data_IF_901779883117
#
_entry.id   IF_901779883117
#
_cell.length_a   1.000
_cell.length_b   1.000
_cell.length_c   1.000
_cell.angle_alpha   90.00
_cell.angle_beta   90.00
_cell.angle_gamma   90.00
#
_symmetry.space_group_name_H-M   'P 1'
#
loop_
_entity.id
_entity.type
_entity.pdbx_description
1 polymer ?
#
# COMPACT_ATOMS: atom_id res chain seq x y z
N UNK A 1 -3.43 -12.61 -0.14
CA UNK A 1 -4.32 -12.58 -0.73
C UNK A 1 -5.36 -11.50 0.13
N UNK A 2 -5.38 -9.68 -0.17
CA UNK A 2 -6.52 -9.05 0.47
C UNK A 2 -7.61 -8.89 -0.61
N UNK A 3 -8.73 -8.94 -0.03
CA UNK A 3 -9.75 -8.60 -0.63
C UNK A 3 -10.81 -8.15 0.02
N UNK A 4 -12.25 -7.85 -0.28
CA UNK A 4 -13.30 -7.36 0.76
C UNK A 4 -13.78 -8.32 1.54
N UNK A 5 -13.64 -7.79 2.81
CA UNK A 5 -13.54 -8.37 3.61
C UNK A 5 -14.87 -9.35 4.34
N UNK A 6 -15.99 -9.31 3.43
CA UNK A 6 -17.17 -8.92 3.45
C UNK A 6 -17.54 -10.10 2.45
N UNK A 7 -16.68 -10.44 1.57
CA UNK A 7 -16.84 -11.92 0.33
C UNK A 7 -15.51 -12.77 0.84
N UNK A 8 -14.16 -12.50 1.36
CA UNK A 8 -13.42 -13.40 1.58
C UNK A 8 -12.79 -13.07 3.03
N UNK A 9 -12.32 -14.75 3.74
CA UNK A 9 -12.38 -14.70 5.16
C UNK A 9 -10.46 -14.42 4.71
N UNK A 10 -10.25 -13.21 5.42
CA UNK A 10 -8.86 -12.54 5.70
C UNK A 10 -8.58 -13.19 6.58
N UNK A 11 -7.47 -14.10 7.55
CA UNK A 11 -7.07 -14.35 8.53
C UNK A 11 -5.53 -13.27 8.79
N UNK A 12 -6.31 -12.07 8.95
CA UNK A 12 -4.98 -11.21 9.51
C UNK A 12 -3.76 -11.54 10.65
N UNK A 13 -4.50 -12.29 11.54
CA UNK A 13 -3.52 -12.91 12.31
C UNK A 13 -2.33 -13.52 12.05
N UNK A 14 -2.29 -14.35 10.85
CA UNK A 14 -1.72 -15.46 9.85
C UNK A 14 -0.21 -13.97 9.81
N UNK A 15 -0.56 -12.62 9.28
CA UNK A 15 0.51 -11.53 8.35
C UNK A 15 0.78 -11.31 9.64
N UNK A 16 0.67 -11.38 11.30
CA UNK A 16 1.56 -11.59 12.81
C UNK A 16 1.69 -12.54 13.35
N UNK A 17 1.87 -14.04 12.77
CA UNK A 17 2.05 -14.50 12.95
C UNK A 17 3.99 -15.15 13.09
N UNK A 18 4.96 -15.07 14.09
CA UNK A 18 6.31 -15.24 14.14
C UNK A 18 6.26 -16.12 13.19
N UNK A 19 5.72 -17.65 13.56
CA UNK A 19 6.15 -18.57 12.68
C UNK A 19 6.28 -18.60 11.14
N UNK A 20 5.24 -18.09 11.01
CA UNK A 20 4.78 -17.60 9.47
C UNK A 20 5.57 -16.66 8.89
N UNK A 21 5.89 -15.44 9.92
CA UNK A 21 7.09 -14.60 9.30
C UNK A 21 8.18 -15.06 9.10
N UNK A 22 9.18 -16.11 10.11
CA UNK A 22 10.10 -16.91 10.46
C UNK A 22 9.88 -17.72 8.92
N UNK A 23 9.17 -18.57 8.52
CA UNK A 23 9.00 -19.37 7.36
C UNK A 23 9.53 -18.19 5.97
N UNK A 24 8.45 -17.41 5.73
CA UNK A 24 8.60 -16.30 4.74
C UNK A 24 10.72 -15.90 4.42
N UNK A 25 11.29 -15.40 5.87
CA UNK A 25 11.97 -15.02 6.40
C UNK A 25 13.40 -16.06 5.36
N UNK A 26 13.16 -17.23 5.76
CA UNK A 26 13.82 -18.32 5.44
C UNK A 26 13.66 -18.52 3.79
N UNK A 27 13.13 -18.34 3.01
CA UNK A 27 12.89 -18.32 1.68
C UNK A 27 13.90 -17.57 1.33
N UNK A 28 14.22 -16.23 1.66
CA UNK A 28 15.03 -15.21 1.22
C UNK A 28 16.38 -15.73 1.28
N UNK A 29 17.15 -15.82 -0.43
CA UNK A 29 18.22 -16.12 -0.73
C UNK A 29 18.70 -14.99 -0.79
N UNK A 30 20.10 -14.61 -1.02
CA UNK A 30 21.24 -14.05 -1.52
C UNK A 30 21.70 -14.10 -2.79
N UNK A 31 21.41 -15.11 -3.17
CA UNK A 31 21.78 -15.95 -4.08
C UNK A 31 20.83 -15.92 -5.57
N UNK A 32 19.77 -16.08 -5.02
CA UNK A 32 18.08 -16.19 -5.73
C UNK A 32 17.00 -15.25 -5.81
N UNK A 33 16.60 -14.99 -6.70
CA UNK A 33 15.12 -14.31 -6.66
C UNK A 33 14.08 -14.75 -6.53
N UNK A 34 13.20 -14.53 -5.85
CA UNK A 34 11.87 -15.86 -5.05
C UNK A 34 11.05 -15.25 -6.61
N UNK A 35 10.78 -16.85 -7.02
CA UNK A 35 9.72 -16.23 -8.08
C UNK A 35 8.44 -15.56 -7.55
N UNK A 36 7.86 -14.64 -7.41
CA UNK A 36 6.57 -14.44 -7.54
C UNK A 36 5.39 -15.52 -7.72
N UNK A 37 4.71 -16.27 -6.49
CA UNK A 37 3.63 -17.17 -6.17
C UNK A 37 2.48 -16.21 -7.04
N UNK A 38 2.00 -15.28 -7.43
CA UNK A 38 1.24 -14.71 -8.51
C UNK A 38 1.14 -13.55 -9.15
N UNK A 39 1.86 -13.93 -10.45
CA UNK A 39 2.42 -12.45 -11.26
C UNK A 39 0.63 -12.15 -11.96
N UNK A 40 0.39 -11.10 -11.46
CA UNK A 40 -0.51 -10.53 -12.23
C UNK A 40 0.58 -8.90 -12.20
N UNK A 41 1.61 -8.51 -12.60
CA UNK A 41 2.43 -7.88 -12.74
C UNK A 41 1.50 -6.66 -13.72
N UNK A 42 0.59 -6.14 -13.01
CA UNK A 42 0.16 -4.55 -13.34
C UNK A 42 1.19 -3.77 -13.77
N UNK A 43 2.12 -3.46 -14.52
CA UNK A 43 2.70 -2.84 -15.03
C UNK A 43 2.47 -0.88 -14.38
N UNK A 44 2.87 -0.88 -12.90
CA UNK A 44 2.28 0.13 -12.58
C UNK A 44 2.53 1.98 -13.27
N UNK A 45 1.84 1.54 -13.65
CA UNK A 45 1.53 3.08 -15.04
C UNK A 45 1.67 4.23 -13.45
N UNK A 46 2.53 5.20 -13.35
CA UNK A 46 2.09 6.28 -12.37
C UNK A 46 0.54 6.43 -11.86
N UNK A 47 0.66 6.76 -10.64
CA UNK A 47 -0.68 6.56 -10.00
C UNK A 47 -0.63 7.92 -9.32
N UNK A 48 -2.05 8.71 -9.33
CA UNK A 48 -2.22 10.11 -9.04
C UNK A 48 -3.19 9.74 -7.30
N UNK A 49 -1.77 10.07 -6.35
CA UNK A 49 -1.97 10.25 -5.15
C UNK A 49 -1.46 11.31 -4.23
N UNK A 50 -2.29 11.44 -3.03
CA UNK A 50 -1.88 12.55 -2.39
C UNK A 50 -1.47 12.21 -1.31
N UNK A 51 0.09 12.46 -0.04
CA UNK A 51 -0.55 12.61 0.75
C UNK A 51 -0.58 14.00 1.90
N UNK A 52 -1.24 13.69 2.73
CA UNK A 52 -1.48 15.25 3.73
C UNK A 52 -1.20 14.88 4.91
N UNK A 53 0.01 15.13 5.55
CA UNK A 53 0.09 14.87 7.11
C UNK A 53 -0.15 16.42 8.10
N UNK A 54 -0.44 15.94 8.88
CA UNK A 54 -0.82 17.17 10.11
C UNK A 54 -0.45 16.57 11.87
N UNK A 55 0.26 17.49 12.50
CA UNK A 55 -0.11 17.40 13.86
C UNK A 55 -0.03 18.78 15.00
N UNK A 56 -0.59 18.54 15.77
CA UNK A 56 -0.96 19.97 16.53
C UNK A 56 0.05 19.67 17.85
N UNK A 57 -0.51 21.32 18.51
CA UNK A 57 0.88 21.16 19.83
C UNK A 57 0.42 20.14 21.02
N UNK A 58 -0.83 20.09 20.90
CA UNK A 58 -1.10 18.65 21.62
C UNK A 58 -0.84 17.32 21.78
N UNK A 59 -0.36 17.26 20.62
CA UNK A 59 0.20 15.88 19.82
C UNK A 59 -0.73 14.96 19.06
N UNK A 60 -1.65 15.51 18.74
CA UNK A 60 -2.61 15.34 18.00
C UNK A 60 -2.04 15.06 16.46
N UNK A 61 -2.42 13.88 15.30
CA UNK A 61 -1.48 13.79 14.52
C UNK A 61 -2.37 12.80 13.56
N UNK A 62 -2.44 12.94 12.26
CA UNK A 62 -3.03 12.86 10.90
C UNK A 62 -2.00 12.44 9.98
N UNK A 63 -2.85 11.70 9.48
CA UNK A 63 -2.18 10.94 7.60
C UNK A 63 -3.33 10.61 7.09
N UNK A 64 -3.47 11.02 6.16
CA UNK A 64 -4.61 11.41 5.11
C UNK A 64 -3.87 10.84 3.80
N UNK A 65 -4.71 10.24 2.89
CA UNK A 65 -4.18 9.37 1.53
C UNK A 65 -5.29 9.70 0.85
N UNK A 66 -5.25 10.72 -0.08
CA UNK A 66 -6.44 10.52 -1.23
C UNK A 66 -5.75 10.60 -2.59
N UNK A 67 -7.19 9.55 -3.04
CA UNK A 67 -6.61 9.21 -4.30
C UNK A 67 -7.53 8.67 -4.95
N UNK A 68 -7.33 8.94 -6.66
CA UNK A 68 -8.65 8.63 -7.87
C UNK A 68 -8.30 7.63 -8.35
N UNK A 69 -6.98 6.55 -8.11
CA UNK A 69 -6.22 5.46 -8.61
C UNK A 69 -5.84 5.66 -9.93
N UNK A 70 -5.77 5.77 -11.33
CA UNK A 70 -5.35 6.61 -12.36
C UNK A 70 -5.41 8.15 -12.50
N UNK A 71 -4.04 7.73 -13.52
CA UNK A 71 -4.76 9.95 -13.42
C UNK A 71 -5.72 9.76 -14.37
N UNK A 72 -6.58 11.66 -14.00
CA UNK A 72 -7.85 11.46 -13.96
C UNK A 72 -8.77 10.47 -13.70
N UNK A 73 -8.72 9.36 -12.89
CA UNK A 73 -9.53 8.09 -13.32
C UNK A 73 -10.40 7.31 -13.98
N UNK A 74 -11.70 7.77 -13.21
CA UNK A 74 -12.60 7.31 -14.58
C UNK A 74 -12.53 8.26 -15.98
N UNK A 75 -12.30 8.95 -16.09
CA UNK A 75 -12.26 10.35 -16.96
C UNK A 75 -13.88 10.90 -16.57
N UNK A 76 -14.63 10.45 -15.64
CA UNK A 76 -15.87 11.00 -15.44
C UNK A 76 -16.10 11.82 -14.43
N UNK A 77 -17.06 13.15 -14.67
CA UNK A 77 -16.54 13.78 -13.61
C UNK A 77 -18.59 14.39 -13.43
N UNK A 78 -18.99 14.56 -11.87
CA UNK A 78 -19.75 14.83 -11.59
C UNK A 78 -19.91 16.74 -11.47
N UNK A 79 -20.83 17.33 -12.74
CA UNK A 79 -20.91 18.23 -12.81
C UNK A 79 -21.68 19.32 -11.92
N UNK A 80 -22.17 18.14 -10.83
CA UNK A 80 -22.52 19.46 -9.46
C UNK A 80 -21.49 19.41 -9.11
N UNK A 81 -20.83 18.18 -8.52
CA UNK A 81 -20.00 18.99 -7.49
C UNK A 81 -18.39 18.87 -7.43
N UNK A 82 -17.98 18.80 -8.99
CA UNK A 82 -16.97 19.29 -9.77
C UNK A 82 -15.78 18.21 -9.21
N UNK A 83 -16.29 16.96 -9.50
CA UNK A 83 -15.68 15.60 -8.41
C UNK A 83 -14.91 15.06 -10.13
N UNK A 84 -13.83 14.52 -9.80
CA UNK A 84 -13.91 13.64 -10.96
C UNK A 84 -13.81 11.90 -10.06
N UNK A 85 -14.88 10.72 -10.63
CA UNK A 85 -15.16 9.38 -10.13
C UNK A 85 -13.42 9.08 -10.03
N UNK A 86 -12.90 7.99 -8.93
CA UNK A 86 -11.79 6.95 -9.14
C UNK A 86 -12.41 5.62 -10.02
N UNK A 87 -11.49 5.33 -10.48
CA UNK A 87 -11.28 4.36 -11.63
C UNK A 87 -10.77 2.93 -11.03
N UNK A 88 -10.97 2.82 -9.63
CA UNK A 88 -10.10 1.83 -8.63
C UNK A 88 -10.99 0.54 -9.38
N UNK A 89 -12.42 0.47 -9.52
CA UNK A 89 -13.09 -1.11 -10.12
C UNK A 89 -11.83 -1.68 -11.31
N UNK A 90 -11.07 -1.23 -11.85
CA UNK A 90 -9.68 -1.88 -12.52
C UNK A 90 -9.27 -2.72 -11.45
N UNK A 91 -8.83 -2.40 -10.56
CA UNK A 91 -8.28 -3.57 -10.04
C UNK A 91 -9.03 -4.84 -9.76
N UNK A 92 -10.33 -5.12 -9.99
CA UNK A 92 -10.87 -6.38 -9.97
C UNK A 92 -9.99 -6.83 -11.32
N UNK A 93 -10.21 -8.78 -10.77
CA UNK A 93 -9.74 -9.68 -11.34
C UNK A 93 -10.94 -10.13 -11.48
N UNK A 94 -11.35 -11.14 -12.80
CA UNK A 94 -12.27 -11.93 -13.36
C UNK A 94 -12.09 -13.65 -13.46
N UNK A 95 -10.98 -13.89 -12.59
CA UNK A 95 -11.04 -14.79 -12.19
C UNK A 95 -11.89 -15.46 -11.01
N UNK A 96 -12.40 -16.86 -11.30
CA UNK A 96 -13.60 -17.15 -10.54
C UNK A 96 -12.50 -18.33 -9.16
N UNK A 97 -13.64 -17.31 -7.46
CA UNK A 97 -12.99 -17.78 -6.62
C UNK A 97 -11.75 -16.78 -6.00
N UNK A 98 -11.60 -15.97 -7.30
CA UNK A 98 -10.38 -14.95 -6.37
C UNK A 98 -10.42 -14.15 -5.56
N UNK A 99 -10.11 -13.76 -4.68
CA UNK A 99 -10.32 -12.40 -3.22
C UNK A 99 -10.97 -11.41 -3.94
N UNK A 100 -10.04 -11.20 -4.95
CA UNK A 100 -10.56 -10.14 -5.57
C UNK A 100 -11.09 -10.02 -6.66
N UNK A 101 -12.44 -11.35 -6.94
CA UNK A 101 -12.87 -11.61 -8.02
C UNK A 101 -13.95 -10.13 -7.96
N UNK A 102 -14.67 -9.77 -9.37
CA UNK A 102 -15.11 -8.84 -10.11
C UNK A 102 -16.95 -9.25 -9.36
N UNK A 103 -17.81 -9.06 -8.53
CA UNK A 103 -19.02 -9.90 -7.90
C UNK A 103 -19.94 -8.45 -7.94
N UNK A 104 -21.09 -8.41 -7.57
CA UNK A 104 -22.05 -7.00 -6.97
C UNK A 104 -21.94 -6.97 -5.92
N UNK A 105 -21.98 -5.46 -5.35
CA UNK A 105 -22.06 -5.06 -3.75
C UNK A 105 -20.72 -4.85 -3.41
N UNK A 106 -19.69 -5.63 -4.11
CA UNK A 106 -18.48 -5.93 -3.55
C UNK A 106 -17.46 -4.57 -3.97
N UNK A 107 -16.60 -4.22 -2.76
CA UNK A 107 -15.52 -3.16 -2.86
C UNK A 107 -14.27 -3.67 -3.41
N UNK A 108 -13.32 -3.26 -4.31
CA UNK A 108 -12.19 -3.14 -5.13
C UNK A 108 -11.39 -3.70 -3.95
N UNK A 109 -9.91 -4.43 -4.07
CA UNK A 109 -8.41 -3.83 -3.40
C UNK A 109 -8.35 -2.76 -3.55
N UNK A 110 -7.82 -2.10 -2.02
CA UNK A 110 -7.74 -0.98 -2.22
C UNK A 110 -6.23 -0.79 -1.48
N UNK A 111 -5.35 -0.05 -2.25
CA UNK A 111 -4.02 0.48 -2.40
C UNK A 111 -3.65 1.85 -0.97
N UNK A 112 -4.29 2.33 -0.56
CA UNK A 112 -4.12 3.28 0.25
C UNK A 112 -3.97 2.74 1.32
N UNK A 113 -2.67 3.27 1.65
CA UNK A 113 -2.49 3.16 3.14
C UNK A 113 -1.64 4.05 3.82
N UNK A 114 -2.49 4.86 4.94
CA UNK A 114 -2.09 6.15 5.49
C UNK A 114 -2.20 5.52 6.88
N UNK A 115 -0.52 5.97 7.30
CA UNK A 115 -0.06 5.24 8.75
C UNK A 115 0.50 6.07 9.79
N UNK A 116 0.98 5.70 10.85
CA UNK A 116 1.61 6.26 12.05
C UNK A 116 2.49 5.45 12.63
N UNK A 117 3.64 6.04 12.75
CA UNK A 117 4.58 5.52 13.72
C UNK A 117 4.21 5.82 15.17
N UNK A 118 4.17 4.93 15.88
CA UNK A 118 4.45 5.45 17.41
C UNK A 118 5.64 5.12 18.12
N UNK A 119 6.50 6.27 18.23
CA UNK A 119 7.96 5.62 19.25
C UNK A 119 7.91 5.09 20.21
N UNK A 120 9.20 4.67 20.70
CA UNK A 120 9.06 4.23 22.43
C UNK A 120 8.77 5.21 23.53
N UNK A 121 9.25 6.85 23.15
CA UNK A 121 8.87 7.67 23.63
C UNK A 121 7.49 8.18 23.55
N UNK A 122 6.73 7.83 22.75
CA UNK A 122 5.40 8.28 22.89
C UNK A 122 4.73 9.36 21.06
N UNK A 123 6.60 9.73 20.86
CA UNK A 123 6.38 10.40 19.86
C UNK A 123 5.28 9.47 18.75
N UNK A 124 4.46 10.47 17.70
CA UNK A 124 3.86 10.31 17.11
C UNK A 124 4.16 10.70 15.64
N UNK A 125 4.83 9.70 14.35
CA UNK A 125 5.44 10.28 13.18
C UNK A 125 4.16 9.92 11.82
N UNK A 126 3.20 10.56 11.65
CA UNK A 126 2.56 10.77 10.65
C UNK A 126 2.92 10.56 9.37
N UNK A 127 3.19 9.35 7.97
CA UNK A 127 3.37 9.01 7.09
C UNK A 127 2.50 8.37 6.08
N UNK A 128 3.19 8.34 5.11
CA UNK A 128 2.44 7.30 3.97
C UNK A 128 3.34 7.48 2.70
N UNK A 129 2.94 6.61 1.78
CA UNK A 129 3.60 6.16 0.25
C UNK A 129 2.83 6.53 -1.22
N UNK A 130 3.21 7.15 -2.06
CA UNK A 130 2.42 7.05 -3.05
C UNK A 130 3.12 6.21 -4.13
N UNK A 131 1.95 5.62 -5.15
CA UNK A 131 2.49 4.95 -6.09
C UNK A 131 1.64 3.53 -5.91
N UNK A 132 0.53 3.71 -5.61
CA UNK A 132 -0.65 2.57 -6.12
C UNK A 132 -0.04 1.27 -5.22
N UNK A 133 -0.62 0.01 -5.72
CA UNK A 133 0.20 -1.65 -4.89
C UNK A 133 1.80 -1.19 -4.10
N UNK A 134 2.99 -0.11 -4.85
CA UNK A 134 4.03 0.28 -4.14
C UNK A 134 3.96 0.60 -2.99
N UNK A 135 2.70 0.80 -2.23
CA UNK A 135 2.41 1.75 -0.83
C UNK A 135 3.19 0.29 0.13
N UNK A 136 2.72 -0.30 -0.01
CA UNK A 136 3.44 -1.17 1.21
C UNK A 136 4.85 -1.19 1.00
N UNK A 137 5.07 -1.87 -0.23
CA UNK A 137 6.41 -2.05 -0.15
C UNK A 137 7.47 -0.80 0.55
N UNK A 138 6.91 0.32 -0.16
CA UNK A 138 7.14 1.66 0.14
C UNK A 138 7.10 1.92 1.64
N UNK A 139 6.26 1.85 2.33
CA UNK A 139 6.32 1.69 4.16
C UNK A 139 7.61 1.23 4.44
N UNK A 140 7.67 -0.35 4.13
CA UNK A 140 8.79 -1.40 4.70
C UNK A 140 10.05 -0.54 4.41
N UNK A 141 10.04 -0.25 3.06
CA UNK A 141 11.47 0.68 2.83
C UNK A 141 12.01 1.70 3.79
N UNK A 142 10.69 2.68 3.83
CA UNK A 142 10.71 4.05 4.19
C UNK A 142 11.12 3.53 5.94
N UNK A 143 10.23 2.74 7.05
CA UNK A 143 10.74 2.01 7.98
C UNK A 143 11.77 1.68 8.47
N UNK A 144 12.55 0.45 7.42
CA UNK A 144 13.70 -0.25 7.65
C UNK A 144 15.15 0.75 7.62
N UNK A 145 15.04 1.70 6.76
CA UNK A 145 16.10 3.09 6.39
C UNK A 145 15.84 4.00 7.83
N UNK A 146 14.86 4.06 8.32
CA UNK A 146 14.51 4.68 9.59
C UNK A 146 14.74 3.90 11.09
N UNK A 147 14.86 2.74 11.12
CA UNK A 147 14.71 1.84 12.15
C UNK A 147 15.81 1.09 11.93
N UNK A 148 16.15 0.41 10.75
CA UNK A 148 17.49 -0.27 10.91
C UNK A 148 18.57 -0.04 10.30
N UNK A 149 18.70 0.89 9.44
CA UNK A 149 19.62 1.54 9.18
C UNK A 149 19.99 2.72 9.67
N UNK A 150 19.30 3.62 10.28
CA UNK A 150 19.28 4.80 11.54
C UNK A 150 19.39 5.98 10.34
N UNK A 151 18.84 5.71 9.44
CA UNK A 151 18.85 6.85 8.36
C UNK A 151 18.24 8.40 9.16
N UNK A 152 18.38 9.61 8.63
CA UNK A 152 17.57 10.49 9.21
C UNK A 152 15.74 10.83 8.22
N UNK A 153 15.13 11.14 8.34
CA UNK A 153 13.94 11.52 7.31
C UNK A 153 14.25 11.93 6.08
N UNK A 154 15.30 12.80 6.01
CA UNK A 154 15.48 13.48 4.71
C UNK A 154 16.27 12.35 3.93
N UNK A 155 17.41 12.06 4.63
CA UNK A 155 18.08 10.76 3.83
C UNK A 155 17.29 9.33 3.41
N UNK A 156 16.03 8.80 4.41
CA UNK A 156 15.18 7.84 4.12
C UNK A 156 14.54 7.90 2.76
N UNK A 157 14.06 9.67 2.87
CA UNK A 157 13.21 9.85 1.57
C UNK A 157 13.92 9.62 0.30
N UNK A 158 15.31 10.06 0.72
CA UNK A 158 15.90 10.67 -0.80
C UNK A 158 16.40 9.27 -1.41
N UNK A 159 16.67 7.89 -0.64
CA UNK A 159 17.27 6.85 -0.98
C UNK A 159 16.52 6.02 -1.85
N UNK A 160 17.01 5.49 -2.99
CA UNK A 160 16.55 4.93 -4.10
C UNK A 160 15.04 4.02 -3.87
N UNK A 161 14.13 4.01 -4.91
CA UNK A 161 13.18 2.92 -4.59
C UNK A 161 13.23 2.09 -5.18
N UNK A 162 13.23 0.87 -4.64
CA UNK A 162 13.39 -0.73 -5.78
C UNK A 162 11.91 -0.87 -5.90
N UNK A 163 11.26 -1.34 -6.76
CA UNK A 163 10.50 -1.98 -7.55
C UNK A 163 11.04 -3.86 -7.84
N UNK A 164 10.10 -4.72 -8.28
CA UNK A 164 9.64 -5.89 -8.44
C UNK A 164 9.05 -5.11 -10.01
N UNK A 165 9.87 -5.42 -11.22
CA UNK A 165 10.04 -5.79 -12.28
C UNK A 165 9.86 -7.10 -12.97
N UNK A 166 8.87 -7.55 -13.25
CA UNK A 166 8.86 -8.41 -14.71
C UNK A 166 9.50 -8.28 -16.05
N UNK A 167 11.21 -8.38 -16.20
CA UNK A 167 10.87 -8.00 -17.17
C UNK A 167 10.85 -9.04 -18.92
#
# INVERSE_FOLDING_TARGET
YIGDPHFSEIKHELFLDDLFLEKLANEISMDKIIEPQTTNSLIEKSKDTVLVTAADKQGNSISLIFSIFDPFGSCLCSERFGLIFHNRGAGFVLEKDHPNELKPNKRPFHTIIPAILKEKNGSLMPFGVMGGQYQANGHARILSNILDYSMDLQQALNFQRSFYYNG
#
